data_IF_284420526218
#
_entry.id   IF_284420526218
#
_cell.length_a   1.000
_cell.length_b   1.000
_cell.length_c   1.000
_cell.angle_alpha   90.00
_cell.angle_beta   90.00
_cell.angle_gamma   90.00
#
_symmetry.space_group_name_H-M   'P 1'
#
loop_
_entity.id
_entity.type
_entity.pdbx_description
1 polymer ?
#
# COMPACT_ATOMS: atom_id res chain seq x y z
N UNK A 1 -15.15 14.04 -20.99
CA UNK A 1 -14.47 13.00 -19.68
C UNK A 1 -14.14 14.27 -18.88
N UNK A 2 -15.11 14.06 -17.71
CA UNK A 2 -14.69 15.23 -16.44
C UNK A 2 -12.95 14.71 -15.91
N UNK A 3 -12.12 15.17 -15.89
CA UNK A 3 -11.09 15.04 -15.27
C UNK A 3 -11.18 15.03 -13.40
N UNK A 4 -10.28 14.36 -12.97
CA UNK A 4 -10.40 13.87 -11.58
C UNK A 4 -10.35 15.46 -10.94
N UNK A 5 -10.98 15.81 -9.92
CA UNK A 5 -11.39 17.39 -9.51
C UNK A 5 -9.78 17.84 -8.80
N UNK A 6 -8.65 16.86 -8.35
CA UNK A 6 -7.60 17.20 -7.62
C UNK A 6 -6.08 16.89 -8.64
N UNK A 7 -6.75 16.46 -9.80
CA UNK A 7 -5.21 16.41 -10.89
C UNK A 7 -5.43 17.16 -12.16
N UNK A 8 -6.35 18.50 -11.81
CA UNK A 8 -5.83 19.65 -12.68
C UNK A 8 -5.77 19.13 -14.07
N UNK A 9 -6.53 18.19 -14.84
CA UNK A 9 -6.44 17.69 -16.15
C UNK A 9 -5.11 16.68 -15.91
N UNK A 10 -4.78 16.50 -15.33
CA UNK A 10 -3.66 15.37 -15.75
C UNK A 10 -4.28 13.99 -15.20
N UNK A 11 -2.93 13.31 -16.06
CA UNK A 11 -3.41 11.84 -16.05
C UNK A 11 -3.27 11.73 -14.15
N UNK A 12 -4.45 10.77 -13.56
CA UNK A 12 -4.19 10.72 -11.65
C UNK A 12 -2.91 9.45 -11.96
N UNK A 13 -1.71 9.29 -12.03
CA UNK A 13 -0.63 8.42 -11.54
C UNK A 13 0.79 8.55 -10.82
N UNK A 14 0.78 7.52 -10.14
CA UNK A 14 1.96 8.25 -9.14
C UNK A 14 3.39 8.90 -10.17
N UNK A 15 3.56 9.50 -8.57
CA UNK A 15 5.17 10.15 -9.79
C UNK A 15 6.12 9.81 -7.94
N UNK A 16 7.21 8.27 -8.20
CA UNK A 16 7.53 8.63 -7.10
C UNK A 16 8.48 9.23 -6.40
N UNK A 17 9.15 9.92 -6.92
CA UNK A 17 9.95 11.75 -6.83
C UNK A 17 8.97 12.70 -5.97
N UNK A 18 7.33 12.38 -6.26
CA UNK A 18 6.71 13.25 -5.41
C UNK A 18 5.46 12.94 -4.56
N UNK A 19 5.76 11.48 -4.38
CA UNK A 19 5.10 10.60 -3.75
C UNK A 19 5.19 10.66 -2.02
N UNK A 20 4.79 10.59 -1.28
CA UNK A 20 4.76 10.18 0.34
C UNK A 20 3.62 9.14 0.77
N UNK A 21 4.42 7.41 1.27
CA UNK A 21 3.58 6.81 1.46
C UNK A 21 2.95 6.49 3.13
N UNK A 22 1.97 6.66 3.04
CA UNK A 22 1.24 6.85 4.93
C UNK A 22 0.72 5.59 5.03
N UNK A 23 0.91 5.29 6.27
CA UNK A 23 0.46 3.73 6.33
C UNK A 23 -0.36 4.13 8.35
N UNK A 24 -1.80 3.76 8.13
CA UNK A 24 -2.43 4.50 8.73
C UNK A 24 -2.73 3.26 10.10
N UNK A 25 -3.08 3.28 11.41
CA UNK A 25 -3.20 2.02 11.78
C UNK A 25 -3.41 0.92 11.41
N UNK A 26 -2.10 0.39 11.13
CA UNK A 26 -2.35 -1.34 10.39
C UNK A 26 -1.52 -1.91 12.03
N UNK A 27 -2.84 -1.96 13.17
CA UNK A 27 -2.60 -2.27 14.35
C UNK A 27 -3.18 -3.72 14.66
N UNK A 28 -2.00 -4.71 15.29
CA UNK A 28 -2.73 -6.30 15.27
C UNK A 28 -3.93 -6.05 16.09
N UNK A 29 -4.75 -5.41 17.43
CA UNK A 29 -5.81 -5.87 17.61
C UNK A 29 -7.11 -5.30 16.08
N UNK A 30 -6.84 -4.24 15.61
CA UNK A 30 -7.81 -3.78 14.56
C UNK A 30 -8.02 -4.78 12.99
N UNK A 31 -6.55 -5.31 12.86
CA UNK A 31 -7.00 -6.43 11.98
C UNK A 31 -7.67 -7.65 12.46
N UNK A 32 -7.94 -7.78 13.63
CA UNK A 32 -8.96 -8.94 14.08
C UNK A 32 -10.27 -8.39 13.66
N UNK A 33 -10.84 -7.23 13.20
CA UNK A 33 -12.25 -6.99 12.79
C UNK A 33 -12.31 -6.71 11.18
N UNK A 34 -11.08 -7.35 10.72
CA UNK A 34 -10.99 -7.31 8.90
C UNK A 34 -12.17 -8.57 8.58
N UNK A 35 -12.96 -8.31 7.68
CA UNK A 35 -13.20 -9.43 7.23
C UNK A 35 -14.10 -9.12 5.93
N UNK A 36 -13.82 -8.30 5.15
CA UNK A 36 -13.87 -8.06 3.67
C UNK A 36 -12.71 -8.60 2.59
N UNK A 37 -11.59 -9.38 3.45
CA UNK A 37 -10.17 -10.19 3.33
C UNK A 37 -9.80 -10.71 4.00
N UNK A 38 -8.36 -11.92 3.62
CA UNK A 38 -7.36 -12.74 4.79
C UNK A 38 -6.84 -11.68 5.49
N UNK A 39 -6.85 -12.05 6.57
CA UNK A 39 -5.71 -10.64 6.99
C UNK A 39 -4.40 -11.50 7.01
N UNK A 40 -3.83 -12.46 6.40
CA UNK A 40 -2.64 -12.96 5.88
C UNK A 40 -2.63 -11.77 4.99
N UNK A 41 -3.59 -11.77 3.56
CA UNK A 41 -3.30 -10.74 3.06
C UNK A 41 -3.14 -9.59 3.25
N UNK A 42 -3.66 -9.06 4.10
CA UNK A 42 -3.81 -7.24 4.37
C UNK A 42 -2.47 -7.51 5.10
N UNK A 43 -2.07 -8.08 5.68
CA UNK A 43 -0.36 -8.12 6.43
C UNK A 43 0.78 -8.02 5.15
N UNK A 44 0.33 -8.92 4.35
CA UNK A 44 1.44 -8.52 3.07
C UNK A 44 1.40 -7.98 2.22
N UNK A 45 0.13 -7.35 1.72
CA UNK A 45 -0.05 -5.84 0.94
C UNK A 45 0.63 -4.82 1.82
N UNK A 46 0.31 -4.23 3.17
CA UNK A 46 0.64 -3.28 3.99
C UNK A 46 2.52 -3.52 3.96
N UNK A 47 2.77 -4.76 4.38
CA UNK A 47 4.42 -5.15 4.49
C UNK A 47 5.32 -4.52 3.30
N UNK A 48 4.17 -5.12 1.80
CA UNK A 48 4.74 -4.65 0.45
C UNK A 48 5.41 -3.36 0.20
N UNK A 49 3.51 -2.38 0.51
CA UNK A 49 3.35 -1.02 -0.07
C UNK A 49 5.52 -0.53 0.87
N UNK A 50 5.40 -0.93 2.05
CA UNK A 50 6.22 -0.53 2.70
C UNK A 50 7.62 -1.08 1.87
N UNK A 51 7.89 -1.92 1.87
CA UNK A 51 9.01 -2.89 1.26
C UNK A 51 9.62 -1.71 -0.02
N UNK A 52 8.28 -1.90 -0.55
CA UNK A 52 8.43 -1.19 -2.08
C UNK A 52 8.82 0.94 -2.08
N UNK A 53 8.11 0.97 -1.11
CA UNK A 53 8.14 2.85 -0.76
C UNK A 53 10.18 2.59 -0.65
N UNK A 54 10.60 1.94 0.27
CA UNK A 54 11.96 1.49 0.87
C UNK A 54 13.02 1.62 -0.36
N UNK A 55 12.72 0.37 -1.39
CA UNK A 55 13.32 0.33 -2.54
C UNK A 55 13.18 1.74 -3.30
N UNK A 56 12.19 2.57 -3.90
CA UNK A 56 11.97 3.74 -4.02
C UNK A 56 12.07 5.15 -3.32
N UNK A 57 12.82 5.16 -2.30
CA UNK A 57 13.41 5.97 -1.11
C UNK A 57 12.53 6.84 -1.36
N UNK A 58 11.14 6.83 -1.43
CA UNK A 58 9.75 6.99 -0.82
C UNK A 58 9.39 7.26 0.45
N UNK A 59 9.37 8.69 1.19
CA UNK A 59 9.20 8.79 2.76
C UNK A 59 8.11 8.14 3.01
N UNK A 60 8.33 7.25 4.40
CA UNK A 60 7.15 6.32 4.63
C UNK A 60 6.64 7.21 5.83
N UNK A 61 5.51 7.35 6.33
CA UNK A 61 5.03 8.13 7.64
C UNK A 61 4.00 6.93 8.09
N UNK A 62 3.84 6.26 9.37
CA UNK A 62 3.41 5.70 9.97
C UNK A 62 3.02 5.55 11.41
N UNK A 63 1.63 5.82 11.79
CA UNK A 63 0.44 6.07 12.98
C UNK A 63 0.16 4.91 13.62
N UNK A 64 0.06 5.21 14.91
CA UNK A 64 -1.58 4.29 15.78
C UNK A 64 -2.20 5.00 16.19
N UNK A 65 -3.73 4.28 16.68
CA UNK A 65 -4.51 5.45 17.67
C UNK A 65 -4.20 4.17 18.62
N UNK A 66 -3.88 4.95 19.55
CA UNK A 66 -4.22 4.31 21.42
C UNK A 66 -3.55 3.16 20.94
N UNK A 67 -2.01 2.83 20.69
CA UNK A 67 -1.76 1.54 20.47
C UNK A 67 -1.95 0.67 21.88
N UNK A 68 -1.66 1.10 23.19
CA UNK A 68 -1.66 0.64 24.37
C UNK A 68 -3.12 0.23 25.00
N UNK A 69 -4.42 0.27 23.93
CA UNK A 69 -5.63 0.06 24.07
C UNK A 69 -5.89 -1.50 23.71
N UNK A 70 -7.10 -1.59 22.83
CA UNK A 70 -7.76 -2.95 22.32
C UNK A 70 -7.10 -2.95 20.81
N UNK A 71 -6.89 -1.51 19.95
CA UNK A 71 -6.61 -1.60 18.94
C UNK A 71 -4.88 -2.26 18.76
N UNK A 72 -4.40 -2.41 19.99
CA UNK A 72 -2.80 -2.81 19.74
C UNK A 72 -2.07 -1.93 18.82
N UNK A 73 -0.66 -2.48 18.92
CA UNK A 73 -0.04 -2.16 18.37
C UNK A 73 0.49 -1.92 16.95
N UNK A 74 1.38 -1.47 16.13
CA UNK A 74 1.55 -1.45 14.53
C UNK A 74 1.95 -3.03 14.79
N UNK A 75 1.61 -3.86 13.77
CA UNK A 75 2.42 -4.73 13.43
C UNK A 75 3.90 -4.90 12.94
N UNK A 76 5.07 -5.33 13.04
CA UNK A 76 6.16 -4.97 12.86
C UNK A 76 6.95 -5.20 11.91
N UNK A 77 6.19 -5.84 10.68
CA UNK A 77 6.83 -6.31 9.08
C UNK A 77 6.70 -4.64 8.67
N UNK A 78 6.03 -3.90 8.91
CA UNK A 78 6.13 -2.55 8.18
C UNK A 78 7.28 -1.73 8.40
N UNK A 79 7.74 -1.70 9.91
CA UNK A 79 8.71 -1.16 10.09
C UNK A 79 10.37 -2.06 9.75
N UNK A 80 10.06 -3.20 9.89
CA UNK A 80 11.03 -4.46 9.44
C UNK A 80 11.48 -3.71 7.57
N UNK A 81 10.06 -3.65 7.19
CA UNK A 81 10.46 -3.55 5.74
C UNK A 81 10.98 -1.99 5.09
N UNK A 82 10.50 -1.25 6.14
CA UNK A 82 10.55 0.33 5.95
C UNK A 82 11.16 1.38 7.08
N UNK A 83 12.34 0.70 7.50
CA UNK A 83 13.12 1.15 8.57
C UNK A 83 13.39 2.44 8.81
N UNK A 84 13.58 3.29 7.55
CA UNK A 84 13.60 4.85 7.71
C UNK A 84 12.09 5.59 7.74
N UNK A 85 10.54 4.56 8.03
CA UNK A 85 9.57 4.69 8.12
C UNK A 85 9.29 6.00 9.68
N UNK A 86 8.92 7.40 9.44
CA UNK A 86 8.77 8.28 10.76
C UNK A 86 7.30 7.47 10.83
N UNK A 87 7.82 7.27 12.62
CA UNK A 87 6.47 7.00 13.61
C UNK A 87 5.93 8.41 14.23
N UNK A 88 4.55 8.88 14.33
CA UNK A 88 3.86 9.59 14.87
C UNK A 88 3.03 8.80 16.07
N UNK A 89 3.01 9.22 17.01
CA UNK A 89 1.96 8.72 17.57
C UNK A 89 0.37 9.43 18.03
N UNK A 90 -0.56 8.84 17.91
CA UNK A 90 -1.97 10.06 18.70
C UNK A 90 -1.88 9.33 19.77
N UNK A 91 -2.93 10.55 20.20
CA UNK A 91 -3.51 10.21 21.38
C UNK A 91 -4.86 9.78 21.63
N UNK A 92 -5.70 9.25 20.28
CA UNK A 92 -7.25 8.84 20.45
C UNK A 92 -7.57 9.38 19.03
N UNK A 93 -7.33 10.34 18.66
CA UNK A 93 -7.84 11.08 17.02
C UNK A 93 -8.33 9.84 16.45
N UNK A 94 -9.46 10.28 15.95
CA UNK A 94 -10.09 8.52 14.71
C UNK A 94 -9.63 9.24 13.58
N UNK A 95 -9.46 10.33 13.41
CA UNK A 95 -9.00 10.60 11.88
C UNK A 95 -7.70 11.13 12.83
N UNK A 96 -6.35 10.73 10.99
CA UNK A 96 -5.33 10.83 11.43
C UNK A 96 -5.00 12.37 10.97
N UNK A 97 -5.59 12.61 10.34
CA UNK A 97 -5.65 13.98 9.90
C UNK A 97 -5.51 15.35 10.92
N UNK A 98 -6.82 14.61 12.17
CA UNK A 98 -7.01 15.83 12.34
C UNK A 98 -5.86 15.72 14.20
N UNK A 99 -4.57 14.66 14.09
CA UNK A 99 -3.62 15.08 14.55
C UNK A 99 -2.44 16.04 14.16
N UNK A 100 -2.08 17.25 14.72
CA UNK A 100 -1.65 18.07 14.09
C UNK A 100 -0.34 17.72 13.86
N UNK A 101 0.79 17.37 14.60
CA UNK A 101 2.22 16.26 14.67
C UNK A 101 2.42 15.42 13.06
N UNK A 102 0.93 14.77 13.08
CA UNK A 102 1.04 13.82 11.89
C UNK A 102 0.78 14.73 10.45
N UNK A 103 -0.07 15.80 10.59
CA UNK A 103 -0.20 16.76 9.55
C UNK A 103 1.29 17.31 9.45
N UNK A 104 2.05 17.88 10.53
CA UNK A 104 3.11 18.24 10.04
C UNK A 104 4.31 17.72 9.12
N UNK A 105 4.49 16.12 9.77
CA UNK A 105 5.17 14.74 9.48
C UNK A 105 5.07 14.92 8.04
N UNK A 106 3.67 14.73 7.43
CA UNK A 106 3.82 14.71 6.06
C UNK A 106 3.78 16.08 5.52
N UNK A 107 3.35 17.05 6.02
CA UNK A 107 4.15 18.35 5.27
C UNK A 107 5.37 18.42 5.03
N UNK A 108 6.09 17.60 6.24
CA UNK A 108 7.55 17.87 5.88
C UNK A 108 7.94 17.30 5.06
N UNK A 109 7.70 16.30 4.46
CA UNK A 109 8.15 15.68 3.18
C UNK A 109 8.24 16.27 1.77
N UNK A 110 7.48 17.43 1.98
CA UNK A 110 7.60 18.55 0.70
C UNK A 110 7.06 17.67 -0.35
N UNK A 111 6.56 16.45 0.16
CA UNK A 111 6.23 15.78 -1.45
C UNK A 111 3.82 16.23 -1.61
N UNK A 112 3.44 16.04 -2.78
CA UNK A 112 2.27 16.58 -3.26
C UNK A 112 1.31 15.24 -3.96
N UNK A 113 2.00 14.38 -3.58
CA UNK A 113 1.06 12.92 -3.83
C UNK A 113 1.14 12.17 -2.68
N UNK A 114 0.09 11.17 -2.20
CA UNK A 114 0.08 10.70 -1.03
C UNK A 114 -0.72 9.44 -1.32
N UNK A 115 0.28 8.57 -1.08
CA UNK A 115 -0.34 6.67 -1.52
C UNK A 115 -0.74 6.71 0.44
N UNK A 116 -1.96 5.93 0.33
CA UNK A 116 -2.41 5.82 1.83
C UNK A 116 -3.45 4.43 1.92
N UNK A 117 -2.62 4.11 2.89
CA UNK A 117 -3.52 2.28 3.37
C UNK A 117 -3.54 2.59 4.66
N UNK A 118 -4.89 2.46 5.02
CA UNK A 118 -5.14 2.56 6.67
C UNK A 118 -6.03 1.33 6.95
N UNK A 119 -6.18 0.57 8.39
CA UNK A 119 -7.31 -0.28 8.62
C UNK A 119 -8.05 0.44 10.02
N UNK A 120 -9.13 0.45 9.71
CA UNK A 120 -10.06 0.22 8.89
C UNK A 120 -10.14 1.22 7.59
N UNK A 121 -10.79 0.43 6.49
CA UNK A 121 -10.75 0.96 5.08
C UNK A 121 -12.03 2.46 5.41
N UNK A 122 -12.84 2.00 5.73
CA UNK A 122 -13.28 3.35 6.11
C UNK A 122 -13.36 4.41 6.85
N UNK A 123 -12.35 4.31 7.63
CA UNK A 123 -12.30 5.46 9.06
C UNK A 123 -10.83 5.44 8.77
N UNK A 124 -9.63 4.63 9.03
CA UNK A 124 -8.61 5.22 9.05
C UNK A 124 -7.94 5.26 7.91
N UNK A 125 -8.34 4.58 7.03
CA UNK A 125 -8.07 4.98 5.19
C UNK A 125 -8.96 6.45 4.55
N UNK A 126 -9.98 6.25 5.03
CA UNK A 126 -10.85 7.15 4.03
C UNK A 126 -11.09 8.60 4.65
N UNK A 127 -10.82 8.49 6.10
CA UNK A 127 -11.05 10.03 6.35
C UNK A 127 -9.74 11.28 6.05
N UNK A 128 -8.03 10.66 6.20
CA UNK A 128 -7.54 10.75 6.26
C UNK A 128 -7.00 11.54 4.80
N UNK A 129 -7.40 10.54 3.69
CA UNK A 129 -7.77 10.27 2.32
C UNK A 129 -8.32 11.96 2.00
N UNK A 130 -9.30 11.99 2.06
CA UNK A 130 -10.79 13.02 2.04
C UNK A 130 -10.22 14.40 2.25
N UNK A 131 -9.52 14.20 3.69
CA UNK A 131 -9.47 15.37 4.25
C UNK A 131 -8.18 15.70 3.51
N UNK A 132 -6.83 15.39 2.87
CA UNK A 132 -5.64 15.67 2.36
C UNK A 132 -6.38 16.15 0.61
N UNK A 133 -6.94 15.31 0.36
CA UNK A 133 -7.78 15.72 -0.91
C UNK A 133 -7.95 17.67 -0.96
N UNK A 134 -8.92 17.80 0.13
CA UNK A 134 -9.19 18.80 0.85
C UNK A 134 -7.99 19.87 0.83
N UNK A 135 -7.18 19.77 1.44
CA UNK A 135 -5.66 19.98 1.55
C UNK A 135 -5.16 20.39 0.26
N UNK A 136 -5.17 19.60 -0.84
CA UNK A 136 -5.10 20.21 -2.28
C UNK A 136 -3.45 18.87 -2.28
N UNK A 137 -3.82 17.85 -1.64
CA UNK A 137 -2.76 16.71 -2.22
C UNK A 137 -3.39 15.82 -2.95
N UNK A 138 -2.66 15.33 -4.25
CA UNK A 138 -3.13 13.98 -4.72
C UNK A 138 -3.05 12.92 -4.40
N UNK A 139 -4.10 12.18 -4.11
CA UNK A 139 -4.05 11.01 -3.03
C UNK A 139 -4.79 9.71 -3.53
N UNK A 140 -4.16 8.51 -3.60
CA UNK A 140 -4.31 7.34 -3.91
C UNK A 140 -4.41 6.38 -2.85
N UNK A 141 -5.73 5.70 -2.61
CA UNK A 141 -5.99 4.59 -1.80
C UNK A 141 -5.91 3.60 -2.19
N UNK A 142 -4.72 2.78 -1.41
CA UNK A 142 -4.54 1.40 -1.59
C UNK A 142 -5.56 0.32 -0.64
N UNK A 143 -6.68 -0.05 -1.41
CA UNK A 143 -8.06 -0.68 -1.01
C UNK A 143 -7.67 -2.28 -0.46
N UNK A 144 -6.96 -2.93 -0.44
CA UNK A 144 -6.56 -4.36 -0.50
C UNK A 144 -5.27 -4.10 0.49
N UNK A 145 -5.06 -2.99 1.13
CA UNK A 145 -3.87 -2.49 1.87
C UNK A 145 -4.31 -2.10 3.18
N UNK A 146 -6.00 -2.12 3.33
CA UNK A 146 -6.91 -1.49 4.11
C UNK A 146 -7.59 -1.86 4.95
N UNK A 147 -8.29 -2.95 4.07
CA UNK A 147 -9.54 -3.80 5.39
C UNK A 147 -10.75 -3.01 5.87
N UNK A 148 -11.54 -3.62 5.78
CA UNK A 148 -12.41 -3.05 6.85
C UNK A 148 -13.41 -4.80 7.04
N UNK A 149 -14.92 -4.37 8.02
CA UNK A 149 -15.51 -5.32 8.49
C UNK A 149 -16.16 -5.82 7.75
N UNK A 150 -16.57 -5.61 6.53
CA UNK A 150 -17.89 -6.35 5.52
C UNK A 150 -17.22 -5.21 4.26
N UNK A 151 -18.22 -5.86 3.33
CA UNK A 151 -17.64 -5.96 1.94
C UNK A 151 -18.79 -4.36 1.48
N UNK A 152 -19.75 -4.61 2.14
CA UNK A 152 -20.91 -3.35 1.69
C UNK A 152 -20.05 -2.28 2.32
N UNK A 153 -19.51 -2.03 3.43
CA UNK A 153 -18.62 -0.92 4.16
C UNK A 153 -17.21 -0.46 3.22
N UNK A 154 -16.63 -1.72 2.05
CA UNK A 154 -15.83 -1.33 1.04
C UNK A 154 -16.54 -1.13 0.15
N UNK A 155 -17.50 -1.35 -0.41
CA UNK A 155 -18.39 -1.06 -1.38
C UNK A 155 -18.89 0.71 -1.14
N UNK A 156 -19.78 1.37 0.11
CA UNK A 156 -19.84 2.66 0.38
C UNK A 156 -18.83 3.04 0.34
N UNK A 157 -17.70 2.86 0.88
CA UNK A 157 -16.50 3.96 1.43
C UNK A 157 -15.74 3.81 0.10
N UNK A 158 -15.58 3.03 -1.33
CA UNK A 158 -15.45 3.07 -2.35
C UNK A 158 -15.73 4.58 -2.95
N UNK A 159 -16.98 4.25 -2.92
CA UNK A 159 -18.02 5.15 -3.63
C UNK A 159 -17.74 6.46 -2.93
N UNK A 160 -17.42 6.83 -1.69
CA UNK A 160 -17.95 8.22 -1.29
C UNK A 160 -15.98 8.69 -1.48
N UNK A 161 -14.99 7.80 -1.30
CA UNK A 161 -13.72 8.27 -1.44
C UNK A 161 -13.59 9.01 -2.85
N UNK A 162 -14.04 8.18 -3.70
CA UNK A 162 -13.70 8.25 -5.36
C UNK A 162 -14.96 9.76 -5.74
N UNK A 163 -15.96 10.07 -5.12
CA UNK A 163 -16.53 10.94 -4.93
C UNK A 163 -15.71 12.26 -4.54
N UNK A 164 -15.08 12.11 -3.35
CA UNK A 164 -14.10 13.39 -2.79
C UNK A 164 -12.82 13.67 -3.54
N UNK A 165 -12.67 12.77 -4.85
CA UNK A 165 -11.36 12.94 -6.03
C UNK A 165 -10.03 12.22 -5.17
N UNK A 166 -9.94 11.01 -4.78
CA UNK A 166 -9.50 10.35 -4.50
C UNK A 166 -9.32 9.00 -5.15
N UNK A 167 -8.16 8.68 -5.46
CA UNK A 167 -7.89 7.74 -6.62
C UNK A 167 -8.04 6.40 -5.89
N UNK A 168 -8.53 5.51 -6.01
CA UNK A 168 -8.51 3.92 -5.68
C UNK A 168 -7.88 2.83 -6.09
N UNK A 169 -6.75 2.59 -5.78
CA UNK A 169 -5.73 0.98 -5.99
C UNK A 169 -5.50 0.07 -5.43
N UNK A 170 -4.95 -0.56 -5.80
CA UNK A 170 -4.85 -2.37 -5.58
C UNK A 170 -2.93 -1.80 -5.33
N UNK A 171 -2.55 -3.00 -4.32
CA UNK A 171 -1.37 -2.47 -3.88
C UNK A 171 -0.36 -2.94 -5.47
N UNK A 172 -1.16 -4.50 -6.26
CA UNK A 172 0.12 -4.73 -7.16
C UNK A 172 0.02 -3.27 -8.41
N UNK A 173 -0.84 -2.69 -8.38
CA UNK A 173 -0.73 -1.52 -9.35
C UNK A 173 -0.34 -0.32 -9.07
N UNK A 174 0.12 0.04 -7.33
CA UNK A 174 0.99 0.90 -7.14
C UNK A 174 2.26 0.69 -6.92
N UNK A 175 2.83 -0.76 -7.16
CA UNK A 175 4.35 -1.33 -7.31
C UNK A 175 4.42 -0.69 -8.69
N UNK A 176 3.57 -1.37 -9.46
CA UNK A 176 3.95 -0.93 -11.08
C UNK A 176 3.70 0.46 -11.14
N UNK A 177 3.14 1.10 -10.72
CA UNK A 177 3.01 2.66 -11.01
C UNK A 177 4.61 3.33 -10.59
N UNK A 178 5.17 2.73 -9.40
CA UNK A 178 6.49 3.00 -8.41
C UNK A 178 7.43 2.47 -9.69
N UNK A 179 7.38 1.33 -10.08
CA UNK A 179 8.55 0.67 -10.83
C UNK A 179 9.09 0.89 -12.13
N UNK A 180 7.74 1.08 -12.72
CA UNK A 180 7.55 1.66 -14.31
C UNK A 180 8.31 1.00 -15.23
N UNK A 181 9.03 0.22 -15.05
CA UNK A 181 10.05 -0.51 -16.17
C UNK A 181 10.37 -2.05 -15.29
N UNK A 182 10.69 -2.69 -15.94
CA UNK A 182 11.58 -4.14 -15.55
C UNK A 182 13.17 -3.75 -15.80
N UNK A 183 13.52 -2.63 -16.78
CA UNK A 183 14.93 -2.36 -16.92
C UNK A 183 15.32 -1.25 -16.31
N UNK A 184 15.99 -2.16 -14.75
CA UNK A 184 16.28 -1.26 -13.79
C UNK A 184 17.13 -2.33 -13.06
N UNK A 185 18.20 -1.54 -12.04
CA UNK A 185 18.70 -3.07 -11.81
C UNK A 185 18.31 -3.37 -10.44
N UNK A 186 17.31 -3.09 -9.34
CA UNK A 186 16.43 -3.26 -8.67
C UNK A 186 15.56 -4.40 -8.91
N UNK A 187 15.08 -4.93 -10.43
CA UNK A 187 13.85 -5.37 -10.59
C UNK A 187 13.69 -6.55 -10.26
N UNK A 188 14.74 -7.58 -9.78
CA UNK A 188 14.62 -8.53 -9.02
C UNK A 188 13.92 -8.65 -7.40
N UNK A 189 14.17 -7.38 -6.94
CA UNK A 189 13.60 -6.84 -5.77
C UNK A 189 11.96 -6.81 -5.86
N UNK A 190 11.72 -5.61 -6.87
CA UNK A 190 10.42 -5.90 -7.16
C UNK A 190 9.59 -7.11 -7.59
N UNK A 191 10.36 -7.94 -8.15
CA UNK A 191 9.87 -9.39 -8.34
C UNK A 191 9.50 -9.89 -7.47
N UNK A 192 10.46 -9.95 -6.04
CA UNK A 192 9.97 -10.60 -4.98
C UNK A 192 8.95 -10.19 -4.08
N UNK A 193 8.94 -8.44 -4.64
CA UNK A 193 7.74 -7.89 -3.26
C UNK A 193 6.12 -8.32 -4.30
N UNK A 194 6.03 -8.29 -6.07
CA UNK A 194 4.79 -8.80 -6.38
C UNK A 194 4.98 -10.44 -5.89
N UNK A 195 5.47 -11.41 -5.67
CA UNK A 195 5.41 -12.53 -5.34
C UNK A 195 5.15 -12.17 -3.86
N UNK A 196 5.12 -11.76 -3.07
CA UNK A 196 4.30 -11.51 -1.95
C UNK A 196 3.05 -11.00 -1.96
N UNK A 197 2.50 -10.35 -2.44
CA UNK A 197 0.74 -9.77 -2.88
C UNK A 197 0.23 -10.05 -4.43
N UNK A 198 1.01 -10.90 -5.09
CA UNK A 198 0.51 -11.91 -6.19
C UNK A 198 0.85 -13.54 -6.59
N UNK A 199 0.19 -13.74 -5.60
CA UNK A 199 0.83 -15.21 -5.08
C UNK A 199 1.35 -15.84 -6.66
N UNK A 200 0.44 -16.01 -7.37
CA UNK A 200 0.51 -16.47 -9.07
C UNK A 200 1.90 -15.93 -9.72
N UNK A 201 2.26 -15.02 -9.43
CA UNK A 201 3.74 -14.63 -9.73
C UNK A 201 4.48 -15.03 -9.68
N UNK A 202 4.82 -15.57 -8.59
CA UNK A 202 5.71 -16.70 -8.32
C UNK A 202 5.94 -17.72 -9.30
N UNK A 203 4.86 -18.38 -9.48
CA UNK A 203 4.69 -18.97 -10.32
C UNK A 203 4.90 -19.46 -11.85
N UNK A 204 4.44 -17.86 -12.04
CA UNK A 204 5.16 -17.45 -13.66
C UNK A 204 6.89 -17.55 -13.75
N UNK A 205 7.41 -16.71 -12.85
CA UNK A 205 8.78 -16.67 -12.54
C UNK A 205 9.44 -18.43 -12.41
N UNK A 206 8.81 -19.64 -11.42
CA UNK A 206 9.30 -20.76 -11.13
C UNK A 206 8.94 -21.23 -13.39
N UNK A 207 7.71 -21.24 -13.67
CA UNK A 207 7.23 -21.68 -15.23
C UNK A 207 8.74 -20.97 -15.78
N UNK A 208 8.53 -19.48 -15.97
CA UNK A 208 9.69 -19.08 -17.11
C UNK A 208 11.16 -19.73 -16.40
N UNK A 209 11.60 -19.72 -15.54
CA UNK A 209 13.06 -20.85 -14.67
C UNK A 209 12.97 -21.70 -15.39
N UNK A 210 11.83 -23.02 -15.43
CA UNK A 210 12.08 -24.54 -16.40
C UNK A 210 11.88 -24.37 -17.54
N UNK A 211 11.32 -23.20 -18.13
CA UNK A 211 10.88 -23.05 -19.87
C UNK A 211 12.89 -22.66 -20.24
N UNK A 212 13.31 -22.26 -19.84
CA UNK A 212 14.53 -21.62 -19.37
C UNK A 212 16.02 -22.99 -19.21
N UNK A 213 15.48 -23.82 -18.18
CA UNK A 213 16.13 -25.43 -18.28
C UNK A 213 15.74 -26.23 -19.42
N UNK A 214 14.66 -26.18 -20.03
CA UNK A 214 14.14 -26.74 -20.93
C UNK A 214 15.31 -26.58 -22.51
N UNK A 215 15.19 -25.37 -22.40
CA UNK A 215 16.12 -24.71 -23.71
C UNK A 215 17.54 -25.17 -23.64
N UNK A 216 17.98 -25.04 -22.34
CA UNK A 216 19.86 -25.55 -22.01
C UNK A 216 20.02 -26.68 -22.00
N UNK A 217 19.34 -27.29 -21.55
CA UNK A 217 18.95 -28.83 -21.19
C UNK A 217 18.28 -30.13 -21.73
N UNK A 218 17.75 -29.44 -22.88
CA UNK A 218 16.16 -30.35 -22.95
C UNK A 218 15.69 -30.93 -22.23
N UNK A 219 14.31 -31.04 -22.62
CA UNK A 219 13.02 -31.75 -21.86
C UNK A 219 13.79 -33.03 -21.52
N UNK A 220 13.61 -33.88 -19.70
CA UNK A 220 13.72 -34.84 -19.89
C UNK A 220 12.55 -35.50 -19.33
N UNK A 221 12.06 -36.55 -19.79
CA UNK A 221 10.78 -37.41 -19.52
C UNK A 221 10.94 -37.89 -17.75
N UNK A 222 9.77 -37.64 -16.80
CA UNK A 222 9.86 -38.73 -15.55
C UNK A 222 11.11 -39.48 -15.22
N UNK A 223 10.19 -40.84 -16.28
CA UNK A 223 10.91 -42.04 -16.56
C UNK A 223 12.58 -42.22 -16.96
N UNK A 224 13.35 -40.61 -17.64
CA UNK A 224 14.63 -40.48 -17.62
C UNK A 224 15.28 -39.78 -16.48
N UNK A 225 14.42 -39.48 -15.40
CA UNK A 225 14.67 -38.78 -14.00
C UNK A 225 15.99 -39.62 -13.66
N UNK A 226 17.16 -39.93 -12.93
CA UNK A 226 17.81 -40.70 -12.54
C UNK A 226 17.64 -40.25 -10.66
#
# INVERSE_FOLDING_TARGET
MSAPANFNGQTPKIDPANAAMLLIDHQSGLFQTVKDMPMTELRANATTLAKVATLAKIPVITTASVPQGPNGPLIPEIHEAAPHAQYVARKGEINAWDNPEFVAAVKATGKKQLIIAGTITSVCMAFPSIAAVHDGYQVFAVIDASGTYSKMAQEITLARVVQAGVVPMDTAAVCSEIQRTWNRDDAVQFAEAYSAVFPHYQLLIESYAKAQAVVNNHEQLVSQRK
#
